data_IF_645902210318
#
_entry.id   IF_645902210318
#
_cell.length_a   1.000
_cell.length_b   1.000
_cell.length_c   1.000
_cell.angle_alpha   90.00
_cell.angle_beta   90.00
_cell.angle_gamma   90.00
#
_symmetry.space_group_name_H-M   'P 1'
#
loop_
_entity.id
_entity.type
_entity.pdbx_description
1 polymer ?
#
# COMPACT_ATOMS: atom_id res chain seq x y z
N UNK A 1 22.76 28.04 -19.53
CA UNK A 1 21.59 27.81 -19.42
C UNK A 1 20.56 28.67 -18.63
N UNK A 2 19.61 29.06 -18.10
CA UNK A 2 18.61 30.20 -17.60
C UNK A 2 17.26 29.49 -17.11
N UNK A 3 17.33 28.57 -17.88
CA UNK A 3 15.28 27.90 -17.28
C UNK A 3 15.92 25.95 -18.27
N UNK A 4 15.43 25.65 -17.32
CA UNK A 4 14.93 24.18 -17.48
C UNK A 4 13.91 23.36 -17.41
N UNK A 5 13.32 22.78 -18.66
CA UNK A 5 11.96 22.68 -18.86
C UNK A 5 12.31 21.09 -18.77
N UNK A 6 11.72 19.93 -17.82
CA UNK A 6 11.70 18.75 -17.62
C UNK A 6 9.81 18.08 -17.51
N UNK A 7 9.72 16.92 -18.47
CA UNK A 7 8.90 15.94 -17.71
C UNK A 7 9.25 15.03 -17.17
N UNK A 8 8.18 14.08 -16.14
CA UNK A 8 8.33 13.24 -15.20
C UNK A 8 9.54 11.99 -15.48
N UNK A 9 9.81 12.17 -16.67
CA UNK A 9 11.15 10.96 -17.70
C UNK A 9 11.81 11.44 -17.75
N UNK A 10 12.31 13.24 -17.79
CA UNK A 10 13.09 13.17 -17.92
C UNK A 10 13.84 13.73 -15.89
N UNK A 11 13.13 13.96 -15.03
CA UNK A 11 13.00 14.15 -13.65
C UNK A 11 13.31 12.47 -13.04
N UNK A 12 13.69 11.92 -13.96
CA UNK A 12 14.08 10.31 -12.70
C UNK A 12 15.42 10.56 -13.37
N UNK A 13 16.58 10.12 -12.52
CA UNK A 13 18.12 9.92 -12.96
C UNK A 13 18.95 10.79 -13.43
N UNK A 14 18.46 12.44 -13.72
CA UNK A 14 19.51 13.45 -13.48
C UNK A 14 19.90 14.34 -12.24
N UNK A 15 20.74 14.36 -12.48
CA UNK A 15 21.30 16.07 -11.27
C UNK A 15 20.74 16.97 -11.56
N UNK A 16 19.93 17.89 -11.31
CA UNK A 16 19.72 19.50 -11.31
C UNK A 16 20.50 20.22 -10.08
N UNK A 17 21.68 20.17 -10.01
CA UNK A 17 22.41 20.61 -8.84
C UNK A 17 22.66 22.48 -9.24
N UNK A 18 22.78 22.82 -10.31
CA UNK A 18 22.85 23.92 -10.72
C UNK A 18 21.82 24.77 -11.19
N UNK A 19 20.30 24.13 -10.63
CA UNK A 19 19.16 24.96 -10.51
C UNK A 19 18.90 25.18 -8.72
N UNK A 20 18.15 26.27 -8.69
CA UNK A 20 17.73 26.52 -7.07
C UNK A 20 16.66 26.76 -7.27
N UNK A 21 15.50 26.90 -8.34
CA UNK A 21 14.04 27.38 -8.25
C UNK A 21 13.33 26.23 -8.66
N UNK A 22 12.71 25.81 -8.45
CA UNK A 22 11.83 24.38 -9.10
C UNK A 22 10.42 25.53 -9.42
N UNK A 23 9.76 24.84 -10.69
CA UNK A 23 8.48 25.08 -10.65
C UNK A 23 7.51 24.05 -10.82
N UNK A 24 6.96 23.71 -10.50
CA UNK A 24 5.66 22.47 -10.01
C UNK A 24 4.62 22.77 -11.09
N UNK A 25 3.79 22.44 -12.25
CA UNK A 25 2.97 22.61 -12.66
C UNK A 25 1.76 21.43 -12.26
N UNK A 26 1.99 20.32 -12.05
CA UNK A 26 1.26 19.71 -12.00
C UNK A 26 1.39 18.97 -9.96
N UNK A 27 0.34 19.04 -9.71
CA UNK A 27 0.13 17.97 -8.18
C UNK A 27 0.48 16.61 -7.85
N UNK A 28 1.31 16.10 -7.92
CA UNK A 28 1.57 14.83 -7.84
C UNK A 28 0.85 14.43 -6.85
N UNK A 29 0.07 13.33 -6.99
CA UNK A 29 -0.88 13.03 -5.82
C UNK A 29 0.13 12.08 -4.50
N UNK A 30 1.28 11.77 -4.44
CA UNK A 30 2.40 11.37 -3.64
C UNK A 30 3.24 12.86 -2.80
N UNK A 31 3.54 13.06 -1.97
CA UNK A 31 4.35 14.35 -1.62
C UNK A 31 5.97 13.53 -1.72
N UNK A 32 6.06 12.75 -1.70
CA UNK A 32 7.66 12.27 -1.71
C UNK A 32 7.64 12.33 -3.45
N UNK A 33 7.06 12.41 -4.38
CA UNK A 33 7.68 12.94 -5.49
C UNK A 33 7.72 14.46 -5.21
N UNK A 34 7.05 15.21 -4.46
CA UNK A 34 7.92 16.13 -4.37
C UNK A 34 8.85 16.74 -3.51
N UNK A 35 9.26 15.86 -3.33
CA UNK A 35 10.66 15.43 -1.97
C UNK A 35 11.67 15.18 -3.33
N UNK A 36 11.59 14.45 -3.48
CA UNK A 36 12.52 13.31 -4.77
C UNK A 36 12.54 14.61 -5.71
N UNK A 37 11.66 14.91 -6.31
CA UNK A 37 11.68 16.12 -7.31
C UNK A 37 13.04 17.55 -6.95
N UNK A 38 12.61 17.48 -5.62
CA UNK A 38 13.08 18.68 -4.75
C UNK A 38 14.71 18.18 -4.39
N UNK A 39 14.88 17.00 -3.61
CA UNK A 39 16.24 16.02 -4.07
C UNK A 39 16.54 15.88 -4.96
N UNK A 40 16.66 16.27 -6.54
CA UNK A 40 17.28 16.34 -7.72
C UNK A 40 18.66 17.66 -7.67
N UNK A 41 17.51 18.50 -7.50
CA UNK A 41 18.17 20.12 -7.24
C UNK A 41 18.91 20.29 -5.41
N UNK A 42 18.71 19.57 -4.39
CA UNK A 42 18.70 19.82 -3.21
C UNK A 42 19.86 18.24 -2.71
N UNK A 43 21.33 18.39 -3.49
CA UNK A 43 22.06 17.37 -3.26
C UNK A 43 23.77 17.76 -3.10
N UNK A 44 24.36 17.12 -2.19
CA UNK A 44 26.03 17.55 -1.96
C UNK A 44 26.22 18.42 -3.61
N UNK A 45 26.86 19.26 -3.25
CA UNK A 45 27.13 20.13 -4.35
C UNK A 45 26.51 21.38 -4.93
N UNK A 46 25.34 21.83 -4.04
CA UNK A 46 24.32 22.66 -4.71
C UNK A 46 25.21 24.34 -3.83
N UNK A 47 25.63 24.85 -4.86
CA UNK A 47 26.41 26.56 -4.40
C UNK A 47 24.81 27.72 -4.19
N UNK A 48 23.67 27.44 -4.32
CA UNK A 48 22.93 28.08 -3.57
C UNK A 48 22.38 27.81 -2.27
N UNK A 49 22.41 29.04 -1.09
CA UNK A 49 21.84 28.80 0.16
C UNK A 49 20.55 28.19 0.21
N UNK A 50 19.79 28.81 -0.60
CA UNK A 50 18.45 28.97 -0.90
C UNK A 50 18.00 27.86 -1.74
N UNK A 51 16.76 27.09 -2.07
CA UNK A 51 16.41 25.85 -2.71
C UNK A 51 14.81 26.90 -2.61
N UNK A 52 13.81 27.04 -3.86
CA UNK A 52 12.91 27.86 -3.88
C UNK A 52 12.16 26.90 -4.76
N UNK A 53 10.58 25.58 -4.06
CA UNK A 53 9.85 25.73 -4.86
C UNK A 53 8.39 26.23 -5.02
N UNK A 54 8.07 26.06 -5.98
CA UNK A 54 6.81 26.32 -6.22
C UNK A 54 5.90 25.64 -6.95
N UNK A 55 4.45 25.22 -6.46
CA UNK A 55 3.15 24.61 -7.11
C UNK A 55 2.26 25.45 -7.21
N UNK A 56 2.11 25.19 -8.70
CA UNK A 56 0.57 25.95 -9.03
C UNK A 56 -1.05 25.08 -8.25
N UNK A 57 -1.64 25.40 -7.91
CA UNK A 57 -2.92 25.00 -6.77
C UNK A 57 -3.48 25.31 -8.09
N UNK A 58 -4.79 24.23 -8.15
CA UNK A 58 -6.18 24.70 -9.09
C UNK A 58 -6.83 25.81 -8.50
N UNK A 59 -7.24 26.14 -10.01
CA UNK A 59 -8.54 27.60 -9.38
C UNK A 59 -9.68 26.82 -8.21
N UNK A 60 -10.10 27.93 -7.75
CA UNK A 60 -11.18 27.37 -6.21
C UNK A 60 -12.57 26.44 -6.42
N UNK A 61 -12.73 26.54 -8.02
CA UNK A 61 -14.02 25.68 -8.00
C UNK A 61 -13.38 24.17 -8.15
N UNK A 62 -12.15 24.33 -8.71
CA UNK A 62 -11.48 22.65 -8.91
C UNK A 62 -11.29 22.32 -7.51
N UNK A 63 -10.68 23.01 -6.83
CA UNK A 63 -10.68 22.28 -5.07
C UNK A 63 -11.72 22.02 -4.19
N UNK A 64 -12.57 22.91 -4.37
CA UNK A 64 -13.54 22.67 -3.61
C UNK A 64 -14.51 21.25 -4.27
N UNK A 65 -13.92 20.57 -5.32
CA UNK A 65 -14.58 19.50 -5.36
C UNK A 65 -13.48 18.26 -4.96
N UNK A 66 -12.24 18.40 -5.33
CA UNK A 66 -11.61 17.62 -5.32
C UNK A 66 -10.52 17.48 -3.68
N UNK A 67 -11.21 18.17 -3.34
CA UNK A 67 -10.36 18.64 -1.46
C UNK A 67 -8.66 18.59 -1.45
N UNK A 68 -8.22 19.02 -2.76
CA UNK A 68 -6.70 18.52 -2.76
C UNK A 68 -5.80 19.21 -1.57
N UNK A 69 -5.67 20.57 -1.69
CA UNK A 69 -5.39 21.51 -0.85
C UNK A 69 -5.50 20.34 0.86
N UNK A 70 -6.99 20.28 1.27
CA UNK A 70 -6.92 19.61 2.40
C UNK A 70 -6.11 17.96 2.72
N UNK A 71 -6.31 17.14 1.70
CA UNK A 71 -5.34 16.02 1.62
C UNK A 71 -4.09 15.96 1.55
N UNK A 72 -3.43 17.16 0.98
CA UNK A 72 -2.17 17.23 0.91
C UNK A 72 -1.49 17.54 2.38
N UNK A 73 -2.63 18.35 2.80
CA UNK A 73 -2.36 19.02 4.03
C UNK A 73 -2.47 17.62 5.51
N UNK A 74 -3.59 17.09 5.05
CA UNK A 74 -3.76 15.77 5.95
C UNK A 74 -2.32 14.71 5.99
N UNK A 75 -1.99 14.51 4.89
CA UNK A 75 -0.98 13.61 4.22
C UNK A 75 1.15 14.54 4.88
N UNK A 76 0.91 15.87 4.98
CA UNK A 76 1.90 16.18 5.04
C UNK A 76 2.15 16.61 6.63
N UNK A 77 1.09 16.04 7.43
CA UNK A 77 0.57 16.29 8.65
C UNK A 77 0.65 15.11 9.50
N UNK A 78 0.60 13.89 8.64
CA UNK A 78 0.79 12.53 8.90
C UNK A 78 2.55 11.97 8.61
N UNK A 79 2.64 13.18 7.82
CA UNK A 79 4.36 12.69 7.39
C UNK A 79 5.32 13.96 7.87
N UNK A 80 4.81 14.84 8.90
CA UNK A 80 5.73 15.68 9.40
C UNK A 80 6.19 14.98 10.66
N UNK A 81 6.04 14.11 11.45
CA UNK A 81 7.11 13.09 12.08
C UNK A 81 8.23 12.42 11.33
N UNK A 82 8.35 12.72 10.26
CA UNK A 82 9.55 12.00 9.25
C UNK A 82 10.08 12.84 8.45
N UNK A 83 9.48 14.42 8.16
CA UNK A 83 10.18 15.26 7.93
C UNK A 83 10.66 16.01 8.58
N UNK A 84 11.65 16.36 9.25
CA UNK A 84 12.07 17.23 10.22
C UNK A 84 11.27 18.95 10.78
N UNK A 85 10.70 19.30 11.55
CA UNK A 85 10.10 20.23 12.05
C UNK A 85 10.32 21.70 11.31
N UNK A 86 11.22 21.47 10.67
CA UNK A 86 11.68 23.24 10.54
C UNK A 86 11.01 23.44 8.75
N UNK A 87 10.07 22.69 8.48
CA UNK A 87 9.71 23.59 6.77
C UNK A 87 8.50 23.53 7.25
N UNK A 88 8.14 24.97 7.01
CA UNK A 88 7.00 25.28 6.66
C UNK A 88 6.13 25.36 5.05
N UNK A 89 5.50 24.59 4.64
CA UNK A 89 4.83 24.18 3.20
C UNK A 89 4.00 25.33 2.81
N UNK A 90 2.95 25.95 3.50
CA UNK A 90 2.10 26.57 3.40
C UNK A 90 2.78 28.30 4.45
N UNK A 91 2.03 29.12 3.77
CA UNK A 91 1.81 30.55 4.24
C UNK A 91 1.26 30.74 5.74
N UNK A 92 0.25 29.86 5.61
CA UNK A 92 -0.80 29.83 6.57
C UNK A 92 -0.54 29.30 7.59
N UNK A 93 0.65 28.70 8.32
CA UNK A 93 0.59 27.82 9.05
C UNK A 93 0.78 27.67 10.52
N UNK A 94 -0.42 28.85 11.24
CA UNK A 94 -0.23 29.14 12.43
C UNK A 94 -2.00 28.87 12.69
N UNK A 95 -1.84 27.65 13.28
CA UNK A 95 -2.81 26.73 14.12
C UNK A 95 -3.25 25.47 14.43
N UNK A 96 -3.04 25.16 16.07
CA UNK A 96 -3.37 24.14 16.25
C UNK A 96 -4.54 23.55 16.81
N UNK A 97 -5.39 23.16 15.68
CA UNK A 97 -6.99 22.54 16.11
C UNK A 97 -7.16 21.31 15.22
N UNK A 98 -6.60 20.79 14.45
CA UNK A 98 -6.49 19.38 13.71
C UNK A 98 -6.69 18.37 14.26
N UNK A 99 -6.14 18.19 15.82
CA UNK A 99 -5.73 17.05 16.49
C UNK A 99 -7.52 16.53 17.47
N UNK A 100 -8.17 17.61 17.23
CA UNK A 100 -9.57 16.91 18.08
C UNK A 100 -10.44 16.14 17.16
N UNK A 101 -10.24 16.12 16.05
CA UNK A 101 -11.54 16.11 14.95
C UNK A 101 -11.71 13.88 14.96
N UNK A 102 -10.19 13.50 15.16
CA UNK A 102 -9.68 12.29 14.76
C UNK A 102 -10.60 11.33 15.60
N UNK A 103 -11.14 11.83 16.73
CA UNK A 103 -11.40 11.15 18.14
C UNK A 103 -12.96 10.84 18.31
N UNK A 104 -13.98 11.09 16.98
CA UNK A 104 -15.26 11.06 17.28
C UNK A 104 -15.73 10.24 16.36
N UNK A 105 -16.16 9.11 15.94
CA UNK A 105 -16.32 7.64 15.44
C UNK A 105 -17.82 8.17 15.26
N UNK A 106 -17.79 8.28 13.71
CA UNK A 106 -19.03 8.26 13.17
C UNK A 106 -18.88 6.81 11.99
N UNK A 107 -19.64 5.43 12.37
CA UNK A 107 -19.37 4.47 11.63
C UNK A 107 -19.86 5.19 9.96
N UNK A 108 -20.01 4.88 9.11
CA UNK A 108 -20.59 4.89 7.87
C UNK A 108 -20.07 6.20 6.95
N UNK A 109 -18.77 6.03 5.99
CA UNK A 109 -18.48 6.22 4.64
C UNK A 109 -17.80 5.34 4.27
N UNK A 110 -18.51 4.31 3.46
CA UNK A 110 -17.58 3.39 2.61
C UNK A 110 -16.74 4.21 1.22
N UNK A 111 -15.50 3.85 1.13
CA UNK A 111 -15.14 4.26 -0.50
C UNK A 111 -13.73 5.07 -0.66
N UNK A 112 -13.18 5.31 0.07
CA UNK A 112 -11.72 6.05 -0.78
C UNK A 112 -10.51 4.79 -0.35
N UNK A 113 -10.66 3.59 -0.21
CA UNK A 113 -9.81 2.31 -0.44
C UNK A 113 -8.84 2.25 -1.65
N UNK A 114 -8.05 3.44 -2.67
CA UNK A 114 -7.68 3.46 -3.64
C UNK A 114 -5.72 3.62 -3.76
N UNK A 115 -5.81 4.36 -2.24
CA UNK A 115 -4.68 5.40 -2.43
C UNK A 115 -3.72 4.04 -0.69
N UNK A 116 -4.51 3.05 -0.04
CA UNK A 116 -3.68 2.86 1.01
C UNK A 116 -2.80 1.75 0.57
N UNK A 117 -2.63 1.07 0.01
CA UNK A 117 -1.97 -0.60 -0.23
C UNK A 117 -0.85 0.20 -1.15
N UNK A 118 -0.97 1.64 -2.32
CA UNK A 118 0.58 1.80 -2.54
C UNK A 118 1.48 2.33 -1.90
N UNK A 119 0.73 3.06 -0.94
CA UNK A 119 1.73 3.80 0.34
C UNK A 119 2.35 2.61 1.14
N UNK A 120 1.66 1.60 1.12
CA UNK A 120 2.40 0.60 2.45
C UNK A 120 3.39 -0.15 1.94
N UNK A 121 3.16 -0.96 0.65
CA UNK A 121 4.48 -1.42 -0.53
C UNK A 121 5.52 -0.43 -0.28
N UNK A 122 5.19 0.86 -0.65
CA UNK A 122 6.59 1.60 -0.83
C UNK A 122 7.55 1.79 0.88
N UNK A 123 6.19 1.65 1.53
CA UNK A 123 6.53 2.22 3.29
C UNK A 123 7.67 0.87 4.02
N UNK A 124 7.15 -0.12 3.36
CA UNK A 124 7.77 -1.29 3.91
C UNK A 124 9.20 -1.78 2.38
N UNK A 125 9.33 -1.24 1.37
CA UNK A 125 10.51 -1.05 0.84
C UNK A 125 11.29 -0.05 1.02
N UNK A 126 11.11 0.95 1.78
CA UNK A 126 11.77 2.21 2.72
C UNK A 126 12.64 1.53 4.13
N UNK A 127 11.87 0.60 4.38
CA UNK A 127 12.30 -0.23 5.58
C UNK A 127 13.28 -1.19 5.50
N UNK A 128 12.76 -1.78 4.49
CA UNK A 128 13.90 -2.59 3.53
C UNK A 128 14.91 -2.03 3.47
N UNK A 129 15.03 -1.35 2.60
CA UNK A 129 16.20 -0.48 2.08
C UNK A 129 16.93 0.11 3.49
N UNK A 130 16.85 0.81 4.38
CA UNK A 130 16.98 1.30 5.26
C UNK A 130 18.01 -0.32 5.88
N UNK A 131 17.14 -0.86 6.17
CA UNK A 131 17.57 -2.41 7.04
C UNK A 131 18.82 -3.25 6.32
N UNK A 132 18.69 -3.07 4.99
CA UNK A 132 20.03 -3.68 3.94
C UNK A 132 21.23 -2.52 3.69
N UNK A 133 20.41 -1.04 3.86
CA UNK A 133 21.87 -0.52 3.54
C UNK A 133 22.82 -0.22 4.93
N UNK A 134 21.88 -0.18 6.08
CA UNK A 134 22.81 -0.61 7.41
C UNK A 134 23.61 -1.54 7.55
N UNK A 135 22.90 -2.52 7.13
CA UNK A 135 23.58 -4.33 7.26
C UNK A 135 23.28 -5.21 5.87
N UNK A 136 23.78 -5.07 4.88
CA UNK A 136 24.02 -5.89 3.72
C UNK A 136 23.70 -7.32 3.97
N UNK A 137 24.21 -8.21 4.68
CA UNK A 137 24.27 -9.42 4.90
C UNK A 137 22.97 -9.48 5.30
N UNK A 138 21.57 -8.56 5.85
CA UNK A 138 20.31 -8.88 5.39
C UNK A 138 19.69 -9.53 4.18
N UNK A 139 20.49 -8.80 3.50
CA UNK A 139 19.90 -8.64 1.70
C UNK A 139 19.89 -10.26 1.36
N UNK A 140 20.62 -11.11 2.14
CA UNK A 140 20.56 -13.09 1.91
C UNK A 140 19.86 -13.28 2.57
N UNK A 141 20.13 -12.99 4.04
CA UNK A 141 19.36 -13.67 5.27
C UNK A 141 17.81 -13.79 5.38
N UNK A 142 17.24 -12.58 5.44
CA UNK A 142 15.46 -11.97 5.02
C UNK A 142 14.94 -13.05 3.94
N UNK A 143 15.25 -13.03 2.52
CA UNK A 143 14.87 -14.25 1.76
C UNK A 143 14.91 -15.55 1.70
N UNK A 144 15.63 -16.16 2.48
CA UNK A 144 16.47 -17.00 2.91
C UNK A 144 15.33 -17.70 3.50
N UNK A 145 15.12 -16.92 4.95
CA UNK A 145 14.37 -17.48 6.01
C UNK A 145 12.87 -18.54 5.04
N UNK A 146 13.26 -19.41 6.23
CA UNK A 146 11.45 -20.22 5.66
C UNK A 146 10.28 -19.25 6.29
N UNK A 147 9.03 -20.21 5.29
CA UNK A 147 7.75 -19.56 6.16
C UNK A 147 8.02 -19.81 7.27
N UNK A 148 6.68 -19.42 8.06
CA UNK A 148 6.42 -19.62 9.39
C UNK A 148 7.24 -18.82 10.64
N UNK A 149 8.30 -18.30 9.78
CA UNK A 149 8.87 -17.95 11.02
C UNK A 149 8.40 -16.49 12.31
N UNK A 150 8.68 -16.81 13.62
CA UNK A 150 7.89 -16.46 14.06
C UNK A 150 8.93 -15.94 15.79
N UNK A 151 8.83 -14.85 15.91
CA UNK A 151 9.28 -13.92 17.39
C UNK A 151 8.60 -13.69 18.12
N UNK A 152 9.32 -13.33 19.36
CA UNK A 152 8.66 -11.95 20.12
C UNK A 152 9.49 -10.97 20.95
N UNK A 153 8.84 -9.98 21.01
CA UNK A 153 9.48 -8.48 20.94
C UNK A 153 8.93 -7.90 22.47
N UNK A 154 9.57 -6.96 22.95
CA UNK A 154 9.01 -6.51 24.55
C UNK A 154 8.16 -5.14 23.34
N UNK A 155 6.90 -5.01 24.65
CA UNK A 155 6.08 -4.28 24.08
C UNK A 155 5.42 -3.38 25.13
N UNK A 156 5.31 -1.96 25.07
CA UNK A 156 4.45 -1.40 26.26
C UNK A 156 2.67 -1.59 26.15
N UNK A 157 1.68 -1.85 26.14
CA UNK A 157 0.81 -2.11 25.93
C UNK A 157 -0.26 -0.69 26.36
N UNK A 158 -0.67 -0.37 25.34
CA UNK A 158 -1.60 1.09 25.48
C UNK A 158 -3.30 0.14 25.63
N UNK A 159 -4.11 0.90 25.57
CA UNK A 159 -5.15 0.68 25.34
C UNK A 159 -5.84 0.46 23.83
N UNK A 160 -5.21 1.33 23.25
CA UNK A 160 -5.51 1.13 21.43
C UNK A 160 -4.22 -0.35 20.61
N UNK A 161 -3.07 -0.50 21.73
CA UNK A 161 -2.13 -0.76 21.25
C UNK A 161 -1.95 -1.78 22.62
N UNK A 162 -2.74 -3.44 22.57
CA UNK A 162 -3.32 -4.13 23.31
C UNK A 162 -1.36 -5.15 23.17
N UNK A 163 -1.16 -5.82 24.30
CA UNK A 163 -0.94 -7.54 23.85
C UNK A 163 -1.50 -8.46 23.05
N UNK A 164 -0.24 -8.79 22.10
CA UNK A 164 -1.25 -9.84 21.02
C UNK A 164 0.21 -10.21 19.55
N UNK A 165 -0.35 -10.80 19.00
CA UNK A 165 0.13 -11.17 17.66
C UNK A 165 0.08 -10.60 16.97
N UNK A 166 0.97 -10.32 15.70
CA UNK A 166 1.23 -9.56 14.45
C UNK A 166 1.37 -10.85 14.12
N UNK A 167 0.25 -11.15 12.72
CA UNK A 167 0.35 -12.00 11.67
C UNK A 167 0.61 -11.47 9.99
N UNK A 168 1.25 -12.24 9.09
CA UNK A 168 1.62 -11.56 8.45
C UNK A 168 1.45 -12.75 7.14
N UNK A 169 0.48 -13.50 6.12
CA UNK A 169 0.03 -14.00 5.27
C UNK A 169 -0.26 -13.95 4.12
N UNK A 170 0.07 -14.81 3.08
CA UNK A 170 -0.52 -14.60 1.83
C UNK A 170 -1.83 -15.52 1.57
N UNK A 171 -2.96 -15.18 0.95
CA UNK A 171 -4.53 -15.83 0.95
C UNK A 171 -3.79 -16.61 -0.19
N UNK A 172 -5.32 -17.32 -0.75
CA UNK A 172 -5.19 -18.57 -1.20
C UNK A 172 -5.43 -18.07 -2.76
N UNK A 173 -5.75 -16.74 -2.89
CA UNK A 173 -6.07 -16.01 -3.86
C UNK A 173 -4.35 -14.83 -4.28
N UNK A 174 -3.64 -15.22 -3.28
CA UNK A 174 -2.08 -14.86 -3.56
C UNK A 174 -2.44 -13.14 -3.31
N UNK A 175 -3.29 -12.66 -2.08
CA UNK A 175 -3.15 -11.36 -1.40
C UNK A 175 -1.95 -11.45 -0.25
N UNK A 176 -1.60 -10.24 0.08
CA UNK A 176 -0.76 -10.31 1.25
C UNK A 176 -1.73 -9.48 2.03
N UNK A 177 -1.67 -10.11 3.48
CA UNK A 177 -2.73 -9.84 4.25
C UNK A 177 -2.15 -9.88 5.64
N UNK A 178 -2.35 -8.28 6.72
CA UNK A 178 -1.91 -8.69 7.64
C UNK A 178 -3.08 -8.15 8.85
N UNK A 179 -2.45 -8.64 10.09
CA UNK A 179 -3.96 -9.19 11.13
C UNK A 179 -2.96 -8.74 12.43
N UNK A 180 -3.48 -7.78 13.41
CA UNK A 180 -3.25 -7.81 14.68
C UNK A 180 -4.54 -7.93 15.11
N UNK A 181 -3.80 -9.58 16.41
CA UNK A 181 -5.11 -9.86 17.30
C UNK A 181 -4.36 -9.62 18.65
N UNK A 182 -4.99 -9.33 19.25
CA UNK A 182 -5.17 -9.40 21.04
C UNK A 182 -4.74 -11.02 21.71
N UNK A 183 -4.45 -10.47 22.88
CA UNK A 183 -4.61 -12.17 23.65
C UNK A 183 -6.15 -12.55 23.77
N UNK A 184 -6.96 -11.70 23.83
CA UNK A 184 -8.25 -13.01 23.31
C UNK A 184 -8.72 -13.10 22.47
N UNK A 185 -7.78 -12.96 21.30
CA UNK A 185 -8.43 -12.95 19.79
C UNK A 185 -8.96 -12.33 19.12
N UNK A 186 -9.07 -11.14 19.54
CA UNK A 186 -10.30 -10.23 18.99
C UNK A 186 -9.08 -9.63 17.55
N UNK A 187 -9.81 -8.45 17.01
CA UNK A 187 -8.36 -7.86 16.18
C UNK A 187 -8.67 -6.41 17.25
N UNK A 188 -7.17 -5.91 16.80
CA UNK A 188 -6.78 -4.85 16.98
C UNK A 188 -7.45 -3.63 16.17
N UNK A 189 -6.69 -3.92 14.89
CA UNK A 189 -7.13 -2.89 13.89
C UNK A 189 -7.34 -3.38 12.81
N UNK A 190 -7.54 -2.31 12.17
CA UNK A 190 -8.32 -3.11 10.41
C UNK A 190 -6.74 -2.45 9.69
N UNK A 191 -5.98 -1.18 10.03
CA UNK A 191 -5.28 -0.69 9.26
C UNK A 191 -4.00 -1.38 9.40
N UNK A 192 -3.62 -1.70 7.83
CA UNK A 192 -2.64 -2.64 7.71
C UNK A 192 -1.19 -1.49 8.05
N UNK A 193 -1.24 -0.51 7.77
CA UNK A 193 -0.06 0.72 7.95
C UNK A 193 0.01 0.76 9.71
N UNK A 194 -1.06 0.72 10.77
CA UNK A 194 -0.95 0.54 11.65
C UNK A 194 0.09 -0.51 12.38
N UNK A 195 -0.48 -1.71 11.78
CA UNK A 195 -0.16 -2.75 12.04
C UNK A 195 1.77 -2.85 11.63
N UNK A 196 2.26 -2.73 10.25
CA UNK A 196 3.15 -2.52 9.87
C UNK A 196 3.75 -1.67 11.17
N UNK A 197 3.24 -0.09 11.45
CA UNK A 197 3.80 0.51 12.33
C UNK A 197 4.24 -0.15 13.72
N UNK A 198 3.35 -1.08 13.73
CA UNK A 198 3.78 -1.68 15.45
C UNK A 198 4.80 -3.19 15.32
N UNK A 199 5.04 -3.32 14.32
CA UNK A 199 5.98 -4.23 13.85
C UNK A 199 7.22 -3.51 13.90
N UNK A 200 7.40 -2.47 14.02
CA UNK A 200 8.67 -1.70 13.65
C UNK A 200 9.48 -1.83 14.80
N UNK A 201 10.67 -2.38 14.57
CA UNK A 201 11.98 -2.11 15.85
C UNK A 201 13.79 -2.14 15.74
N UNK A 202 13.68 -1.56 16.20
CA UNK A 202 15.80 -1.16 16.18
C UNK A 202 16.04 -2.82 16.07
N UNK A 203 17.39 -2.68 15.61
CA UNK A 203 18.04 -4.05 14.91
C UNK A 203 18.82 -4.65 16.51
N UNK A 204 18.55 -3.69 17.34
CA UNK A 204 18.99 -4.72 18.37
C UNK A 204 18.69 -4.90 18.82
N UNK A 205 16.84 -4.84 19.14
CA UNK A 205 15.92 -5.01 19.87
C UNK A 205 15.86 -6.50 20.55
N UNK A 206 15.87 -7.05 21.86
CA UNK A 206 16.28 -8.00 22.17
C UNK A 206 14.70 -9.28 21.98
N UNK A 207 15.19 -10.40 21.59
CA UNK A 207 14.11 -11.25 21.41
C UNK A 207 13.70 -11.93 22.93
N UNK A 208 12.31 -11.67 22.96
CA UNK A 208 11.96 -12.32 24.43
C UNK A 208 10.91 -14.04 23.83
N UNK A 209 11.06 -14.46 25.02
CA UNK A 209 10.53 -15.76 25.02
C UNK A 209 9.00 -15.64 24.71
N UNK A 210 8.48 -16.70 23.41
CA UNK A 210 6.82 -16.62 23.20
C UNK A 210 6.27 -16.60 24.09
N UNK A 211 4.56 -16.07 23.84
CA UNK A 211 3.80 -16.43 24.74
C UNK A 211 3.05 -17.82 24.79
N UNK A 212 2.60 -18.71 25.44
CA UNK A 212 1.87 -19.67 25.77
C UNK A 212 0.75 -19.83 24.50
N UNK A 213 0.21 -19.10 24.60
CA UNK A 213 -0.56 -18.69 23.39
C UNK A 213 -0.45 -17.85 21.72
N UNK A 214 0.53 -17.62 22.08
CA UNK A 214 0.88 -17.41 20.60
C UNK A 214 0.40 -18.06 19.76
N UNK A 215 0.41 -19.17 19.02
CA UNK A 215 -0.09 -20.35 18.11
C UNK A 215 -1.57 -20.21 18.03
N UNK A 216 -1.79 -20.12 19.41
CA UNK A 216 -3.29 -19.63 19.10
C UNK A 216 -3.96 -18.58 18.54
N UNK A 217 -3.12 -17.59 19.13
CA UNK A 217 -3.47 -16.04 18.70
C UNK A 217 -3.69 -15.96 17.47
N UNK A 218 -2.28 -16.48 16.39
CA UNK A 218 -2.02 -16.59 14.87
C UNK A 218 -3.19 -17.34 14.43
N UNK A 219 -3.37 -18.44 14.95
CA UNK A 219 -4.59 -19.36 14.28
C UNK A 219 -5.80 -18.33 14.05
N UNK A 220 -6.54 -17.94 15.44
CA UNK A 220 -7.48 -16.69 15.32
C UNK A 220 -7.50 -15.75 14.19
N UNK A 221 -6.19 -15.56 14.08
CA UNK A 221 -5.66 -14.50 13.38
C UNK A 221 -6.08 -15.12 11.69
N UNK A 222 -5.72 -16.11 11.53
CA UNK A 222 -5.79 -16.97 9.99
C UNK A 222 -7.11 -16.96 9.65
N UNK A 223 -8.01 -17.69 10.62
CA UNK A 223 -9.23 -17.48 10.44
C UNK A 223 -10.27 -16.76 10.45
N UNK A 224 -9.72 -15.34 11.13
CA UNK A 224 -10.98 -14.03 10.83
C UNK A 224 -10.53 -13.64 9.39
N UNK A 225 -8.83 -13.53 9.10
CA UNK A 225 -8.91 -13.02 7.82
C UNK A 225 -9.24 -13.73 6.29
N UNK A 226 -9.54 -15.66 6.98
CA UNK A 226 -10.16 -16.18 5.87
C UNK A 226 -11.83 -15.88 5.93
N UNK A 227 -12.65 -15.51 6.40
CA UNK A 227 -13.68 -14.78 7.24
C UNK A 227 -14.27 -14.26 6.14
N UNK A 228 -13.17 -13.21 6.26
CA UNK A 228 -13.35 -11.22 6.02
C UNK A 228 -13.09 -11.60 4.50
N UNK A 229 -12.32 -12.38 3.94
CA UNK A 229 -11.69 -12.67 2.34
C UNK A 229 -13.61 -12.90 2.25
N UNK A 230 -13.88 -14.25 2.68
CA UNK A 230 -15.85 -14.77 1.87
C UNK A 230 -16.91 -13.37 2.19
N UNK A 231 -16.29 -12.65 2.51
CA UNK A 231 -17.43 -11.63 3.35
C UNK A 231 -17.71 -10.57 2.43
N UNK A 232 -16.23 -9.89 2.29
CA UNK A 232 -16.12 -8.70 1.47
C UNK A 232 -16.18 -8.82 0.36
N UNK A 233 -15.70 -9.51 -0.37
CA UNK A 233 -15.28 -9.61 -1.68
C UNK A 233 -15.92 -10.97 -2.63
N UNK A 234 -17.04 -11.49 -2.06
CA UNK A 234 -17.55 -12.75 -2.56
C UNK A 234 -17.07 -13.74 -3.37
N UNK A 235 -16.70 -13.95 -4.64
CA UNK A 235 -15.84 -15.35 -5.23
C UNK A 235 -14.75 -14.32 -5.97
N UNK A 236 -14.87 -12.73 -5.91
CA UNK A 236 -13.63 -12.37 -6.61
C UNK A 236 -12.94 -11.67 -5.48
N UNK A 237 -12.45 -11.99 -4.27
CA UNK A 237 -11.61 -11.96 -3.16
C UNK A 237 -11.69 -10.33 -3.20
N UNK A 238 -10.95 -9.27 -2.37
CA UNK A 238 -11.42 -8.13 -1.86
C UNK A 238 -11.12 -7.15 -2.61
N UNK A 239 -11.92 -5.96 -2.88
CA UNK A 239 -12.04 -4.95 -3.80
C UNK A 239 -10.81 -4.02 -4.38
N UNK A 240 -9.83 -3.92 -3.45
CA UNK A 240 -8.46 -3.60 -3.92
C UNK A 240 -7.74 -4.39 -4.82
N UNK A 241 -8.14 -6.07 -4.64
CA UNK A 241 -7.40 -6.84 -5.71
C UNK A 241 -7.65 -7.10 -7.23
N UNK A 242 -6.36 -7.57 -8.06
CA UNK A 242 -6.41 -7.31 -9.38
C UNK A 242 -7.23 -7.48 -10.33
N UNK A 243 -7.78 -8.78 -9.29
CA UNK A 243 -9.10 -9.71 -9.85
C UNK A 243 -10.70 -9.02 -9.68
N UNK A 244 -10.91 -8.28 -9.10
CA UNK A 244 -11.94 -7.58 -8.32
C UNK A 244 -12.03 -6.04 -9.30
N UNK A 245 -10.91 -5.72 -9.14
CA UNK A 245 -10.80 -4.30 -9.95
C UNK A 245 -11.04 -4.33 -11.40
N UNK A 246 -10.32 -5.49 -12.10
CA UNK A 246 -10.14 -5.91 -13.76
C UNK A 246 -11.98 -6.09 -13.91
N UNK A 247 -12.61 -7.24 -13.39
CA UNK A 247 -13.90 -7.50 -13.13
C UNK A 247 -14.58 -6.32 -13.25
N UNK A 248 -15.05 -5.73 -12.34
CA UNK A 248 -15.86 -4.48 -12.10
C UNK A 248 -15.71 -3.58 -13.21
N UNK A 249 -14.40 -3.27 -13.72
CA UNK A 249 -14.14 -2.19 -14.77
C UNK A 249 -14.35 -2.85 -16.14
N UNK A 250 -14.51 -4.52 -16.23
CA UNK A 250 -14.71 -4.51 -17.69
C UNK A 250 -15.75 -4.93 -17.63
N UNK A 251 -16.65 -5.59 -16.65
CA UNK A 251 -18.31 -5.59 -16.25
C UNK A 251 -18.90 -3.87 -16.71
N UNK A 252 -18.66 -3.20 -16.20
CA UNK A 252 -19.23 -1.45 -16.89
C UNK A 252 -18.90 -1.27 -18.38
N UNK A 253 -17.80 -1.31 -18.65
CA UNK A 253 -17.45 -1.46 -19.88
C UNK A 253 -18.12 -2.00 -20.91
N UNK A 254 -18.74 -3.64 -20.87
CA UNK A 254 -19.26 -4.55 -21.34
C UNK A 254 -20.73 -3.96 -21.34
N UNK A 255 -21.06 -3.27 -20.49
CA UNK A 255 -22.61 -2.96 -20.74
C UNK A 255 -22.27 -1.44 -21.22
N UNK A 256 -21.37 -0.63 -21.29
CA UNK A 256 -21.03 0.39 -22.39
C UNK A 256 -20.94 0.08 -23.71
N UNK A 257 -20.68 -1.07 -24.52
CA UNK A 257 -20.54 -1.46 -25.42
C UNK A 257 -21.60 -2.34 -25.72
N UNK A 258 -22.74 -2.67 -25.21
CA UNK A 258 -23.53 -3.63 -25.58
C UNK A 258 -24.20 -3.54 -26.76
N UNK A 259 -24.52 -4.66 -27.34
CA UNK A 259 -24.82 -4.65 -28.61
C UNK A 259 -24.31 -4.25 -29.99
N UNK A 260 -22.89 -3.80 -29.32
CA UNK A 260 -21.70 -3.08 -30.93
C UNK A 260 -20.99 -4.15 -31.13
N UNK A 261 -20.04 -3.86 -32.11
CA UNK A 261 -18.82 -4.86 -32.68
C UNK A 261 -17.56 -4.82 -32.04
N UNK A 262 -17.62 -4.00 -30.65
CA UNK A 262 -16.54 -4.27 -29.81
C UNK A 262 -17.54 -5.52 -28.39
N UNK A 263 -18.59 -5.67 -28.71
CA UNK A 263 -19.22 -6.79 -27.98
C UNK A 263 -18.68 -8.14 -28.34
N UNK A 264 -17.13 -8.64 -28.11
CA UNK A 264 -16.82 -10.15 -28.95
C UNK A 264 -17.44 -10.88 -27.44
N UNK A 265 -17.59 -12.35 -28.16
CA UNK A 265 -17.74 -13.22 -27.74
C UNK A 265 -16.14 -13.92 -26.53
N UNK A 266 -14.93 -13.68 -27.02
CA UNK A 266 -13.99 -14.02 -26.58
C UNK A 266 -13.72 -13.33 -25.40
N UNK A 267 -13.98 -12.05 -25.21
CA UNK A 267 -14.53 -10.64 -23.99
C UNK A 267 -15.17 -11.35 -22.99
N UNK A 268 -16.44 -11.62 -23.10
CA UNK A 268 -17.49 -12.32 -22.40
C UNK A 268 -17.06 -13.51 -21.89
N UNK A 269 -16.13 -14.50 -22.15
CA UNK A 269 -15.61 -15.30 -22.05
C UNK A 269 -14.54 -15.34 -21.07
N UNK A 270 -13.65 -14.18 -21.10
CA UNK A 270 -12.31 -13.40 -20.09
C UNK A 270 -12.80 -13.02 -18.82
N UNK A 271 -13.95 -12.23 -18.97
CA UNK A 271 -14.94 -11.67 -17.70
C UNK A 271 -15.60 -12.73 -17.05
N UNK A 272 -16.14 -13.67 -17.69
CA UNK A 272 -16.49 -14.99 -16.82
C UNK A 272 -15.27 -16.15 -16.56
N UNK A 273 -14.32 -15.81 -16.67
CA UNK A 273 -13.14 -17.05 -16.49
C UNK A 273 -12.40 -16.03 -15.12
N UNK A 274 -12.40 -14.68 -15.04
CA UNK A 274 -12.29 -13.78 -13.99
C UNK A 274 -13.09 -13.90 -13.16
N UNK A 275 -14.28 -14.05 -13.20
CA UNK A 275 -15.07 -14.61 -11.99
C UNK A 275 -14.90 -15.83 -11.76
N UNK A 276 -15.23 -16.45 -12.50
CA UNK A 276 -14.92 -18.22 -12.01
C UNK A 276 -13.50 -18.72 -11.26
N UNK A 277 -12.53 -18.40 -11.62
CA UNK A 277 -11.12 -18.88 -11.21
C UNK A 277 -10.20 -17.75 -11.01
N UNK A 278 -9.29 -18.07 -10.42
CA UNK A 278 -8.52 -17.33 -9.85
C UNK A 278 -7.16 -16.93 -11.03
N UNK A 279 -6.85 -15.63 -10.84
CA UNK A 279 -5.80 -15.03 -12.03
C UNK A 279 -4.22 -16.16 -11.28
N UNK A 280 -3.77 -16.31 -12.49
CA UNK A 280 -2.55 -16.30 -12.53
C UNK A 280 -1.51 -15.33 -12.52
N UNK A 281 -0.74 -15.60 -11.22
CA UNK A 281 0.16 -14.84 -10.36
C UNK A 281 0.84 -13.57 -11.43
N UNK A 282 1.45 -14.24 -12.97
CA UNK A 282 1.98 -13.32 -13.71
C UNK A 282 0.95 -12.35 -14.06
N UNK A 283 -0.40 -12.92 -14.53
CA UNK A 283 -1.65 -11.92 -14.89
C UNK A 283 -2.04 -11.08 -13.89
N UNK A 284 -2.08 -11.53 -12.26
CA UNK A 284 -2.46 -10.33 -11.31
C UNK A 284 -0.86 -9.03 -11.68
N UNK A 285 0.33 -9.48 -11.77
CA UNK A 285 1.49 -8.89 -11.59
C UNK A 285 1.14 -7.95 -12.83
N UNK A 286 1.16 -7.87 -13.74
CA UNK A 286 0.75 -7.20 -15.27
C UNK A 286 -0.88 -6.19 -15.52
N UNK A 287 -1.66 -7.17 -14.28
CA UNK A 287 -2.86 -6.51 -14.27
C UNK A 287 -2.79 -5.33 -13.42
N UNK A 288 -1.97 -5.18 -12.40
CA UNK A 288 -1.99 -5.06 -11.51
C UNK A 288 -1.08 -3.19 -11.81
N UNK A 289 -0.25 -3.85 -12.54
CA UNK A 289 0.91 -2.84 -12.69
C UNK A 289 0.13 -2.02 -14.09
N UNK A 290 -0.99 -2.71 -15.41
CA UNK A 290 -1.37 -1.61 -16.39
C UNK A 290 -2.68 -0.95 -15.05
N UNK A 291 -3.34 -1.23 -14.26
CA UNK A 291 -4.51 -0.68 -13.38
C UNK A 291 -3.87 0.76 -13.02
N UNK A 292 -2.54 0.36 -12.62
CA UNK A 292 -1.55 1.64 -12.10
C UNK A 292 -1.20 2.65 -12.80
N UNK A 293 -1.24 2.39 -14.22
CA UNK A 293 -0.51 2.85 -15.59
C UNK A 293 -1.72 3.91 -15.87
N UNK A 294 -2.86 3.47 -15.28
CA UNK A 294 -4.14 4.16 -15.49
C UNK A 294 -4.85 3.59 -17.38
N UNK A 295 -4.44 2.54 -17.48
CA UNK A 295 -4.64 2.01 -19.08
C UNK A 295 -6.33 1.99 -19.05
N UNK A 296 -6.70 2.20 -20.79
CA UNK A 296 -8.51 2.33 -20.74
C UNK A 296 -8.84 1.16 -20.66
N UNK A 297 -10.32 1.46 -20.57
CA UNK A 297 -11.03 -0.07 -20.47
C UNK A 297 -11.13 -0.73 -21.97
N UNK A 298 -11.12 -0.12 -23.12
CA UNK A 298 -10.64 -1.04 -24.19
C UNK A 298 -9.26 -1.78 -24.56
N UNK A 299 -8.26 -0.96 -23.99
CA UNK A 299 -6.96 -1.43 -23.82
C UNK A 299 -6.65 -2.62 -22.72
N UNK A 300 -7.44 -2.78 -21.44
CA UNK A 300 -7.95 -3.22 -20.41
C UNK A 300 -8.42 -4.85 -20.85
N UNK A 301 -9.34 -4.71 -21.96
CA UNK A 301 -10.43 -5.45 -22.40
C UNK A 301 -9.61 -6.65 -23.20
N UNK A 302 -8.43 -5.77 -24.64
CA UNK A 302 -7.81 -6.21 -25.28
C UNK A 302 -6.25 -7.10 -24.36
N UNK A 303 -6.17 -6.91 -23.45
CA UNK A 303 -5.29 -6.94 -22.48
C UNK A 303 -5.65 -8.62 -22.02
N UNK A 304 -6.81 -8.46 -21.27
CA UNK A 304 -7.51 -10.11 -20.59
C UNK A 304 -7.75 -10.59 -21.69
N UNK A 305 -7.98 -10.16 -22.89
CA UNK A 305 -8.23 -11.55 -24.50
C UNK A 305 -7.10 -11.68 -24.60
N UNK A 306 -5.87 -11.76 -24.68
CA UNK A 306 -5.06 -11.78 -24.94
C UNK A 306 -4.40 -12.46 -24.04
N UNK A 307 -4.37 -12.28 -22.95
CA UNK A 307 -3.34 -13.44 -21.66
C UNK A 307 -4.45 -14.19 -21.65
N UNK A 308 -5.95 -14.28 -21.81
CA UNK A 308 -6.94 -15.47 -22.14
C UNK A 308 -6.46 -16.56 -23.14
N UNK A 309 -5.96 -16.10 -24.74
CA UNK A 309 -5.89 -16.75 -25.70
C UNK A 309 -4.37 -17.00 -25.27
N UNK A 310 -3.40 -16.62 -24.52
CA UNK A 310 -2.28 -17.29 -24.55
C UNK A 310 -2.22 -18.17 -23.19
N UNK A 311 -3.62 -18.56 -23.02
CA UNK A 311 -3.39 -19.30 -21.32
C UNK A 311 -2.97 -19.13 -20.31
N UNK A 312 -2.81 -18.01 -19.88
CA UNK A 312 -2.47 -16.62 -19.27
C UNK A 312 -2.78 -16.29 -17.85
N UNK A 313 -4.86 -15.97 -18.15
CA UNK A 313 -5.06 -15.17 -17.46
C UNK A 313 -5.36 -15.76 -16.08
N UNK A 314 -6.00 -17.10 -15.96
CA UNK A 314 -6.26 -17.97 -15.39
C UNK A 314 -5.67 -19.25 -15.14
N UNK A 315 -5.87 -19.84 -13.96
CA UNK A 315 -5.88 -21.31 -13.29
C UNK A 315 -6.92 -22.10 -13.84
N UNK A 316 -7.04 -22.40 -14.87
CA UNK A 316 -8.23 -23.26 -15.69
C UNK A 316 -7.68 -24.48 -15.19
N UNK A 317 -7.74 -25.39 -14.27
CA UNK A 317 -7.44 -26.61 -13.37
C UNK A 317 -8.81 -27.38 -13.37
N UNK A 318 -8.78 -28.84 -13.63
CA UNK A 318 -10.26 -29.87 -13.07
C UNK A 318 -9.96 -29.96 -12.32
N UNK A 319 -8.60 -29.66 -11.33
CA UNK A 319 -8.11 -30.24 -10.11
C UNK A 319 -8.41 -29.03 -9.23
N UNK A 320 -9.07 -29.43 -8.50
CA UNK A 320 -9.29 -28.28 -7.35
C UNK A 320 -8.77 -28.24 -6.21
N UNK A 321 -7.47 -27.96 -6.43
CA UNK A 321 -6.66 -27.87 -5.15
C UNK A 321 -6.56 -26.05 -5.14
N UNK A 322 -8.07 -25.79 -4.04
CA UNK A 322 -7.72 -24.35 -3.00
C UNK A 322 -6.74 -24.59 -2.68
N UNK A 323 -5.81 -23.18 -2.77
CA UNK A 323 -4.48 -23.29 -2.62
C UNK A 323 -4.61 -22.31 -1.28
N UNK A 324 -3.95 -23.33 -0.10
CA UNK A 324 -4.26 -23.06 1.53
C UNK A 324 -3.31 -21.88 1.78
N UNK A 325 -4.24 -20.47 2.67
CA UNK A 325 -3.52 -20.06 3.03
C UNK A 325 -2.16 -20.19 3.86
N UNK A 326 -1.13 -19.17 3.41
CA UNK A 326 0.71 -19.60 4.02
C UNK A 326 0.56 -18.63 4.55
N UNK A 327 0.70 -18.84 6.09
CA UNK A 327 1.93 -18.18 6.93
C UNK A 327 2.61 -17.79 6.72
N UNK A 328 3.46 -16.34 6.65
CA UNK A 328 4.92 -16.00 5.97
C UNK A 328 5.48 -16.21 7.25
N UNK A 329 5.20 -15.32 8.02
CA UNK A 329 5.51 -14.86 9.80
C UNK A 329 4.67 -14.24 10.82
N UNK A 330 5.00 -14.41 11.92
CA UNK A 330 4.24 -13.72 12.97
C UNK A 330 5.43 -13.42 14.08
N UNK A 331 4.79 -12.40 14.86
CA UNK A 331 5.61 -11.49 15.61
C UNK A 331 4.75 -11.01 17.12
N UNK A 332 4.54 -11.84 18.37
CA UNK A 332 4.47 -11.46 19.44
C UNK A 332 4.78 -10.03 19.59
N UNK A 333 3.59 -9.66 20.84
CA UNK A 333 3.76 -7.78 21.51
C UNK A 333 3.81 -8.25 22.83
N UNK A 334 4.66 -8.72 23.66
CA UNK A 334 4.45 -8.70 24.74
C UNK A 334 5.05 -8.12 26.39
N UNK A 335 4.43 -7.58 27.24
CA UNK A 335 4.95 -6.68 28.08
C UNK A 335 5.91 -7.21 28.55
N UNK A 336 7.09 -6.60 29.07
CA UNK A 336 8.17 -7.05 29.81
C UNK A 336 8.00 -7.25 31.45
N UNK A 337 7.67 -7.88 32.07
CA UNK A 337 7.36 -8.17 33.11
C UNK A 337 8.36 -7.70 33.76
N UNK A 338 8.50 -6.29 34.50
CA UNK A 338 10.35 -5.53 35.26
C UNK A 338 9.71 -6.35 36.40
N UNK A 339 10.67 -6.83 36.51
CA UNK A 339 11.77 -7.27 37.80
C UNK A 339 11.28 -6.15 38.30
N UNK A 340 10.86 -6.16 40.16
CA UNK A 340 11.03 -5.34 40.99
C UNK A 340 11.80 -4.30 41.51
#
# INVERSE_FOLDING_TARGET
LRVVVATDVLSEGQNLQDCNIIVTFDQPWAIIRLIQRAGRVDRIGQKSDRILCYSFLPADGVERIIRLRARVRTRLRENAEVVGTDEAFFEDDRNDQAVRDLFTEKAGIFDADDDTEVDLASYAWQIWKNATDANHELAKIIPALPNVVYSTRPHRPTADQPEGALVYLRTADGNDALAWVNREGRSVTESQFAILKAAECAADTPALERHPDHHEMVRKAVEMIVEEEKSVGGQLGRPSGARFRTYERLKNYIESIRGTLFETPELLKAVDDIYKFPLLQSATDTLNRQLKSGISDPDLAQLVVGLRADNRLCRVSEEEEAAEPRIICSLGLRQTTGGH
#
